data_IF_318554495898
#
_entry.id   IF_318554495898
#
_cell.length_a   1.000
_cell.length_b   1.000
_cell.length_c   1.000
_cell.angle_alpha   90.00
_cell.angle_beta   90.00
_cell.angle_gamma   90.00
#
_symmetry.space_group_name_H-M   'P 1'
#
loop_
_entity.id
_entity.type
_entity.pdbx_description
1 polymer ?
#
# COMPACT_ATOMS: atom_id res chain seq x y z
N UNK A 1 -2.71 -12.37 -19.34
CA UNK A 1 -3.71 -11.73 -18.91
C UNK A 1 -4.20 -10.15 -18.59
N UNK A 2 -5.17 -9.60 -18.48
CA UNK A 2 -5.79 -8.19 -18.95
C UNK A 2 -7.04 -8.11 -18.17
N UNK A 3 -7.20 -6.50 -18.30
CA UNK A 3 -8.42 -5.98 -18.04
C UNK A 3 -9.34 -5.65 -19.01
N UNK A 4 -10.52 -6.57 -18.98
CA UNK A 4 -11.64 -6.40 -19.59
C UNK A 4 -12.33 -5.04 -19.65
N UNK A 5 -11.73 -4.53 -18.05
CA UNK A 5 -13.17 -3.60 -17.56
C UNK A 5 -12.74 -2.91 -16.54
N UNK A 6 -12.72 -1.60 -15.87
CA UNK A 6 -12.03 -0.48 -15.01
C UNK A 6 -13.49 -0.18 -15.11
N UNK A 7 -14.41 -0.23 -13.67
CA UNK A 7 -15.38 1.06 -12.79
C UNK A 7 -15.19 1.30 -11.94
N UNK A 8 -15.22 2.71 -11.72
CA UNK A 8 -15.03 3.37 -10.51
C UNK A 8 -16.23 3.46 -9.57
N UNK A 9 -16.32 3.38 -8.75
CA UNK A 9 -17.09 4.29 -7.86
C UNK A 9 -16.66 4.65 -6.38
N UNK A 10 -17.20 6.00 -6.92
CA UNK A 10 -15.88 7.33 -5.75
C UNK A 10 -16.96 7.31 -4.90
N UNK A 11 -16.13 7.40 -3.62
CA UNK A 11 -17.00 7.55 -2.21
C UNK A 11 -16.90 9.06 -2.39
N UNK A 12 -16.40 10.10 -2.73
CA UNK A 12 -16.19 11.39 -2.77
C UNK A 12 -15.16 11.85 -3.53
N UNK A 13 -15.43 12.86 -4.56
CA UNK A 13 -14.33 13.86 -4.70
C UNK A 13 -14.51 15.17 -4.22
N UNK A 14 -13.45 15.90 -3.65
CA UNK A 14 -13.03 17.12 -3.11
C UNK A 14 -12.14 17.40 -4.29
N UNK A 15 -12.85 19.00 -4.72
CA UNK A 15 -12.03 19.90 -5.02
C UNK A 15 -11.64 21.15 -4.22
N UNK A 16 -10.64 21.26 -3.58
CA UNK A 16 -9.77 22.27 -2.94
C UNK A 16 -8.55 23.21 -4.08
N UNK A 17 -9.14 24.27 -4.67
CA UNK A 17 -8.14 25.49 -5.32
C UNK A 17 -8.11 24.63 -6.60
N UNK A 18 -6.82 24.20 -7.17
CA UNK A 18 -6.48 23.68 -8.55
C UNK A 18 -6.06 22.33 -8.33
N UNK A 19 -6.56 22.03 -7.04
CA UNK A 19 -5.84 20.10 -7.07
C UNK A 19 -7.21 19.95 -6.71
N UNK A 20 -7.53 18.69 -6.99
CA UNK A 20 -8.84 17.37 -6.79
C UNK A 20 -8.79 16.16 -6.10
N UNK A 21 -8.85 15.96 -5.27
CA UNK A 21 -8.69 14.42 -4.73
C UNK A 21 -10.07 13.80 -4.89
N UNK A 22 -10.08 12.18 -5.41
CA UNK A 22 -10.73 11.73 -5.23
C UNK A 22 -10.33 10.35 -4.55
N UNK A 23 -11.35 9.54 -3.79
CA UNK A 23 -10.69 8.47 -3.16
C UNK A 23 -12.40 7.88 -3.60
N UNK A 24 -12.38 6.70 -3.61
CA UNK A 24 -13.29 5.09 -3.77
C UNK A 24 -12.61 3.92 -3.72
N UNK A 25 -13.38 3.25 -4.52
CA UNK A 25 -13.10 2.09 -5.45
C UNK A 25 -13.35 1.53 -6.94
N UNK A 26 -12.30 0.87 -7.49
CA UNK A 26 -12.64 0.58 -8.65
C UNK A 26 -12.45 -1.04 -8.70
N UNK A 27 -13.42 -1.46 -9.73
CA UNK A 27 -13.23 -3.02 -10.06
C UNK A 27 -13.01 -3.15 -11.27
N UNK A 28 -11.40 -3.99 -11.67
CA UNK A 28 -11.03 -4.83 -12.71
C UNK A 28 -11.97 -6.37 -13.24
N UNK A 29 -12.11 -6.36 -14.19
CA UNK A 29 -12.70 -7.47 -14.28
C UNK A 29 -11.19 -8.32 -15.27
N UNK A 30 -11.27 -9.00 -15.30
CA UNK A 30 -10.13 -10.29 -15.17
C UNK A 30 -10.34 -10.67 -17.43
N UNK A 31 -9.52 -9.96 -18.04
CA UNK A 31 -10.47 -10.40 -19.42
C UNK A 31 -10.45 -12.16 -19.75
N UNK A 32 -9.42 -12.66 -18.97
CA UNK A 32 -9.37 -14.33 -19.14
C UNK A 32 -10.50 -15.00 -18.25
N UNK A 33 -10.43 -14.69 -17.06
CA UNK A 33 -11.88 -15.16 -16.08
C UNK A 33 -13.02 -14.54 -15.87
N UNK A 34 -13.07 -13.14 -15.65
CA UNK A 34 -14.45 -12.48 -15.72
C UNK A 34 -14.41 -12.43 -14.51
N UNK A 35 -14.22 -12.50 -13.48
CA UNK A 35 -13.37 -12.26 -11.91
C UNK A 35 -13.41 -11.16 -12.11
N UNK A 36 -13.76 -10.53 -10.92
CA UNK A 36 -13.32 -9.27 -10.64
C UNK A 36 -12.61 -8.83 -9.12
N UNK A 37 -11.67 -8.04 -9.36
CA UNK A 37 -10.77 -7.47 -7.82
C UNK A 37 -11.26 -5.77 -7.79
N UNK A 38 -11.48 -5.88 -6.59
CA UNK A 38 -11.98 -4.86 -5.79
C UNK A 38 -10.54 -4.27 -5.67
N UNK A 39 -10.23 -2.75 -5.79
CA UNK A 39 -9.42 -2.40 -5.12
C UNK A 39 -9.74 -0.88 -4.75
N UNK A 40 -9.45 -0.31 -3.82
CA UNK A 40 -9.20 0.68 -2.85
C UNK A 40 -8.22 2.13 -3.39
N UNK A 41 -9.00 3.15 -3.98
CA UNK A 41 -8.04 3.80 -4.70
C UNK A 41 -7.91 5.43 -3.63
N UNK A 42 -6.48 6.44 -3.75
CA UNK A 42 -7.11 7.23 -3.74
C UNK A 42 -6.43 8.10 -5.21
N UNK A 43 -7.00 9.21 -5.82
CA UNK A 43 -6.07 9.72 -6.91
C UNK A 43 -6.11 11.45 -6.59
N UNK A 44 -4.70 12.09 -7.03
CA UNK A 44 -4.95 13.57 -6.88
C UNK A 44 -4.75 13.60 -8.30
N UNK A 45 -5.43 15.12 -8.94
CA UNK A 45 -5.38 15.79 -9.66
C UNK A 45 -4.98 17.44 -10.34
N UNK A 46 -4.46 17.54 -11.11
CA UNK A 46 -4.05 18.76 -11.16
C UNK A 46 -3.97 19.36 -12.44
N UNK A 47 -5.10 20.59 -13.08
CA UNK A 47 -4.59 20.95 -14.28
C UNK A 47 -3.53 21.59 -14.14
N UNK A 48 -2.51 21.23 -15.52
CA UNK A 48 -1.41 21.57 -16.38
C UNK A 48 -1.49 22.90 -17.00
N UNK A 49 -0.51 23.65 -17.77
CA UNK A 49 -0.59 24.44 -18.51
C UNK A 49 -0.93 24.67 -19.59
N UNK A 50 -0.62 23.41 -20.20
CA UNK A 50 -1.74 23.02 -21.09
C UNK A 50 -3.13 23.24 -21.45
N UNK A 51 -3.98 23.54 -20.44
CA UNK A 51 -5.64 23.55 -19.42
C UNK A 51 -5.88 22.02 -19.85
N UNK A 52 -5.09 20.69 -19.45
CA UNK A 52 -5.07 19.58 -19.24
C UNK A 52 -5.00 19.12 -18.06
N UNK A 53 -5.97 18.26 -17.59
CA UNK A 53 -5.96 17.75 -16.14
C UNK A 53 -5.52 16.24 -16.26
N UNK A 54 -4.07 16.01 -15.28
CA UNK A 54 -3.58 14.70 -15.32
C UNK A 54 -3.54 14.91 -13.90
N UNK A 55 -2.97 13.11 -14.13
CA UNK A 55 -2.63 12.92 -12.35
C UNK A 55 -1.68 13.07 -11.50
N UNK A 56 -1.42 13.40 -10.90
CA UNK A 56 -0.03 13.77 -9.77
C UNK A 56 0.15 12.82 -8.76
N UNK A 57 -0.66 12.63 -8.52
CA UNK A 57 -0.62 11.05 -7.23
C UNK A 57 -1.78 10.02 -7.62
N UNK A 58 -1.25 8.90 -7.18
CA UNK A 58 -1.83 7.80 -7.40
C UNK A 58 -1.48 6.80 -5.97
N UNK A 59 -2.25 6.17 -5.37
CA UNK A 59 -2.23 5.06 -4.39
C UNK A 59 -3.54 4.23 -4.39
N UNK A 60 -3.40 3.07 -4.87
CA UNK A 60 -4.15 1.87 -4.97
C UNK A 60 -3.55 0.60 -3.86
N UNK A 61 -4.90 0.25 -3.52
CA UNK A 61 -4.18 -1.32 -2.53
C UNK A 61 -6.20 -2.38 -2.90
N UNK A 62 -5.26 -3.67 -3.12
CA UNK A 62 -6.45 -4.95 -2.67
C UNK A 62 -6.72 -4.29 -1.12
N UNK A 63 -8.19 -4.01 -0.79
CA UNK A 63 -8.85 -4.23 0.48
C UNK A 63 -7.79 -5.62 1.60
N UNK A 64 -7.89 -4.93 2.54
CA UNK A 64 -6.83 -6.28 3.67
C UNK A 64 -8.28 -7.27 3.41
N UNK A 65 -7.42 -8.27 3.37
CA UNK A 65 -7.83 -9.81 3.67
C UNK A 65 -7.57 -10.44 4.75
N UNK A 66 -7.94 -10.53 5.82
CA UNK A 66 -7.88 -11.28 6.97
C UNK A 66 -7.74 -12.61 6.54
N UNK A 67 -6.34 -13.33 6.45
CA UNK A 67 -5.54 -14.75 6.79
C UNK A 67 -6.85 -15.49 7.51
N UNK A 68 -7.14 -16.60 7.39
CA UNK A 68 -7.95 -17.43 8.51
C UNK A 68 -6.90 -17.33 9.75
N UNK A 69 -7.00 -16.51 10.65
CA UNK A 69 -6.48 -16.99 12.14
C UNK A 69 -6.42 -18.19 12.49
N UNK A 70 -5.16 -19.24 12.43
CA UNK A 70 -5.25 -20.30 13.17
C UNK A 70 -5.56 -19.59 14.58
N UNK A 71 -6.62 -20.77 15.27
CA UNK A 71 -7.00 -20.27 16.56
C UNK A 71 -6.26 -19.31 17.56
N UNK A 72 -6.43 -18.15 17.73
CA UNK A 72 -5.75 -17.23 18.28
C UNK A 72 -5.77 -18.17 20.24
N UNK A 73 -4.19 -17.66 20.09
CA UNK A 73 -3.98 -17.90 21.45
C UNK A 73 -3.96 -16.48 21.78
N UNK A 74 -5.10 -16.16 22.82
CA UNK A 74 -4.80 -14.61 23.06
C UNK A 74 -4.30 -14.44 24.03
N UNK A 75 -3.26 -13.70 23.49
CA UNK A 75 -1.99 -13.04 24.18
C UNK A 75 -2.88 -11.98 24.85
N UNK A 76 -3.41 -11.40 26.13
CA UNK A 76 -3.92 -10.33 26.41
C UNK A 76 -2.93 -9.15 26.32
N UNK A 77 -1.71 -9.12 26.26
CA UNK A 77 -0.56 -8.41 26.54
C UNK A 77 -1.34 -7.13 25.25
N UNK A 78 -1.64 -6.15 25.43
CA UNK A 78 -1.47 -4.73 24.79
C UNK A 78 -0.17 -4.92 24.24
N UNK A 79 0.30 -3.62 23.19
CA UNK A 79 1.02 -3.80 22.40
C UNK A 79 1.90 -2.78 23.50
N UNK A 80 3.23 -2.59 23.96
CA UNK A 80 3.85 -1.52 24.71
C UNK A 80 4.64 -0.84 23.76
N UNK A 81 5.22 0.36 24.90
CA UNK A 81 5.90 1.77 24.15
C UNK A 81 6.89 1.20 23.66
N UNK A 82 7.24 -0.25 25.26
CA UNK A 82 8.48 -1.00 24.85
C UNK A 82 9.09 -1.61 23.95
N UNK A 83 7.82 -2.63 23.74
CA UNK A 83 7.70 -3.05 22.45
C UNK A 83 8.27 -2.72 21.35
N UNK A 84 7.43 -1.60 21.20
CA UNK A 84 7.64 -0.88 19.54
C UNK A 84 9.24 -0.65 19.72
N UNK A 85 9.51 0.17 21.06
CA UNK A 85 11.15 0.70 21.03
C UNK A 85 12.03 -0.50 20.57
N UNK A 86 11.64 -1.47 21.79
CA UNK A 86 12.93 -2.78 21.07
C UNK A 86 12.45 -3.43 19.37
N UNK A 87 11.46 -3.68 18.79
CA UNK A 87 11.34 -3.83 16.97
C UNK A 87 11.91 -2.65 16.27
N UNK A 88 12.26 -1.55 16.97
CA UNK A 88 12.25 -0.40 15.95
C UNK A 88 14.38 -0.76 16.56
N UNK A 89 14.98 -0.68 17.44
CA UNK A 89 16.08 -0.88 17.71
C UNK A 89 16.72 -2.41 17.10
N UNK A 90 16.01 -3.50 16.71
CA UNK A 90 16.21 -4.45 16.23
C UNK A 90 16.22 -4.46 15.14
N UNK A 91 15.25 -3.42 13.95
CA UNK A 91 15.47 -3.19 12.68
C UNK A 91 16.46 -2.22 12.41
N UNK A 92 16.97 -1.22 13.36
CA UNK A 92 17.66 -0.77 13.36
C UNK A 92 19.26 -1.30 13.04
N UNK A 93 19.20 -2.15 14.46
CA UNK A 93 20.17 -3.35 14.15
C UNK A 93 20.64 -4.09 13.11
N UNK A 94 19.29 -4.66 12.60
CA UNK A 94 19.39 -5.79 11.34
C UNK A 94 20.03 -4.85 10.45
N UNK A 95 19.92 -3.44 9.99
CA UNK A 95 20.16 -2.56 8.83
C UNK A 95 22.02 -2.33 9.07
N UNK A 96 22.35 -2.21 10.64
CA UNK A 96 23.59 -2.11 10.53
C UNK A 96 24.54 -3.46 10.50
N UNK A 97 23.74 -4.40 11.05
CA UNK A 97 24.44 -5.54 10.46
C UNK A 97 24.83 -6.10 8.67
N UNK A 98 23.62 -5.90 8.17
CA UNK A 98 23.37 -6.07 7.14
C UNK A 98 24.29 -5.31 6.19
N UNK A 99 24.80 -4.07 6.41
CA UNK A 99 25.57 -2.91 6.07
C UNK A 99 27.08 -3.55 6.54
N UNK A 100 27.24 -3.89 7.54
CA UNK A 100 28.36 -4.33 8.03
C UNK A 100 29.01 -5.40 7.01
N UNK A 101 28.26 -6.45 6.90
CA UNK A 101 28.31 -8.05 6.22
C UNK A 101 28.43 -7.81 4.82
N UNK A 102 27.89 -6.48 3.86
CA UNK A 102 28.05 -5.24 2.77
C UNK A 102 29.72 -5.21 2.80
N UNK A 103 30.20 -4.30 3.73
CA UNK A 103 31.36 -3.93 3.54
C UNK A 103 32.17 -4.69 3.93
N UNK A 104 32.23 -5.76 4.54
CA UNK A 104 33.25 -6.75 4.65
C UNK A 104 33.08 -7.91 3.83
N UNK A 105 32.55 -7.39 2.38
CA UNK A 105 32.12 -8.33 1.40
C UNK A 105 31.67 -9.32 1.26
N UNK A 106 30.88 -9.95 2.68
CA UNK A 106 30.25 -10.79 2.89
C UNK A 106 28.59 -10.88 2.38
N UNK A 107 28.34 -12.15 2.21
CA UNK A 107 27.00 -12.50 1.97
C UNK A 107 25.96 -12.33 2.43
N UNK A 108 25.62 -10.44 2.03
CA UNK A 108 24.44 -10.06 2.60
C UNK A 108 23.03 -10.56 2.32
N UNK A 109 22.70 -11.40 1.30
CA UNK A 109 21.24 -12.21 0.84
C UNK A 109 21.20 -12.94 2.03
N UNK A 110 21.75 -13.49 3.09
CA UNK A 110 21.89 -14.54 3.83
C UNK A 110 21.76 -14.35 5.18
N UNK A 111 21.97 -13.05 5.76
CA UNK A 111 22.11 -12.33 6.61
C UNK A 111 21.06 -11.71 7.66
#
# INVERSE_FOLDING_TARGET
KGWSDCVYHNHEIEVKGDVAIAMGVYYFTCATTGEKSKVEYTFGYQRCDDGKVRIFLHHSSVPFQAAPQPALVSSSAAVTREDVIAVQEAWAGAIKRISQVYKDKGDYVKA
#
